data_IF_073075711604
#
_entry.id   IF_073075711604
#
_cell.length_a   1.000
_cell.length_b   1.000
_cell.length_c   1.000
_cell.angle_alpha   90.00
_cell.angle_beta   90.00
_cell.angle_gamma   90.00
#
_symmetry.space_group_name_H-M   'P 1'
#
loop_
_entity.id
_entity.type
_entity.pdbx_description
1 polymer ?
#
# COMPACT_ATOMS: atom_id res chain seq x y z
N UNK A 1 22.50 65.56 -17.49
CA UNK A 1 23.03 64.93 -16.73
C UNK A 1 22.16 63.56 -16.30
N UNK A 2 21.22 63.90 -16.11
CA UNK A 2 19.69 63.14 -15.43
C UNK A 2 19.85 61.53 -16.64
N UNK A 3 19.83 61.90 -18.16
CA UNK A 3 19.46 60.68 -18.80
C UNK A 3 21.25 59.54 -18.67
N UNK A 4 22.40 59.87 -18.09
CA UNK A 4 23.74 59.28 -17.94
C UNK A 4 23.09 58.37 -16.87
N UNK A 5 22.74 58.66 -15.45
CA UNK A 5 22.31 58.15 -14.64
C UNK A 5 21.28 56.99 -14.68
N UNK A 6 20.08 57.48 -15.38
CA UNK A 6 19.52 56.54 -15.76
C UNK A 6 20.01 55.19 -16.54
N UNK A 7 20.47 55.50 -17.76
CA UNK A 7 21.64 54.31 -18.67
C UNK A 7 22.09 53.48 -17.42
N UNK A 8 23.03 53.92 -16.24
CA UNK A 8 24.16 53.38 -15.48
C UNK A 8 22.98 52.57 -14.74
N UNK A 9 21.94 52.88 -13.64
CA UNK A 9 20.99 52.30 -13.33
C UNK A 9 20.34 50.91 -13.73
N UNK A 10 20.31 50.96 -15.20
CA UNK A 10 19.29 50.01 -16.00
C UNK A 10 20.86 49.05 -16.13
N UNK A 11 22.08 49.18 -16.94
CA UNK A 11 23.01 48.30 -16.42
C UNK A 11 23.06 48.28 -15.39
N UNK A 12 23.25 48.56 -14.28
CA UNK A 12 23.43 47.80 -12.61
C UNK A 12 22.18 46.96 -12.30
N UNK A 13 21.43 47.28 -12.51
CA UNK A 13 19.73 46.45 -12.44
C UNK A 13 20.33 45.23 -13.33
N UNK A 14 20.66 45.30 -14.38
CA UNK A 14 20.53 44.16 -15.65
C UNK A 14 21.73 42.78 -15.24
N UNK A 15 22.76 43.99 -14.74
CA UNK A 15 24.07 42.67 -13.96
C UNK A 15 23.66 42.30 -12.83
N UNK A 16 23.25 42.81 -12.09
CA UNK A 16 22.32 42.41 -10.32
C UNK A 16 21.52 40.93 -10.60
N UNK A 17 20.57 41.24 -12.05
CA UNK A 17 19.50 40.31 -11.98
C UNK A 17 20.45 38.83 -12.63
N UNK A 18 21.55 39.10 -13.24
CA UNK A 18 22.74 37.83 -13.89
C UNK A 18 23.32 37.36 -13.31
N UNK A 19 23.83 38.26 -12.37
CA UNK A 19 24.42 37.59 -10.91
C UNK A 19 23.60 36.86 -9.83
N UNK A 20 22.75 37.24 -9.71
CA UNK A 20 21.54 36.28 -8.71
C UNK A 20 21.38 34.83 -9.43
N UNK A 21 20.98 35.50 -10.57
CA UNK A 21 20.69 34.29 -11.63
C UNK A 21 22.13 33.03 -11.71
N UNK A 22 22.79 33.47 -12.13
CA UNK A 22 24.46 32.96 -12.13
C UNK A 22 24.87 32.28 -10.95
N UNK A 23 23.97 32.83 -9.59
CA UNK A 23 24.38 32.33 -8.18
C UNK A 23 23.93 31.08 -7.87
N UNK A 24 22.60 31.52 -7.83
CA UNK A 24 21.25 30.61 -7.88
C UNK A 24 21.25 29.61 -8.56
N UNK A 25 21.96 29.03 -9.90
CA UNK A 25 22.08 28.34 -10.59
C UNK A 25 23.32 27.58 -10.23
N UNK A 26 24.91 27.91 -9.96
CA UNK A 26 25.73 27.47 -9.10
C UNK A 26 25.34 26.66 -7.69
N UNK A 27 24.97 27.56 -7.16
CA UNK A 27 24.42 26.76 -5.56
C UNK A 27 23.05 24.88 -5.99
N UNK A 28 22.44 25.43 -7.03
CA UNK A 28 21.14 24.35 -7.56
C UNK A 28 22.39 23.43 -7.96
N UNK A 29 23.84 23.75 -9.01
CA UNK A 29 24.04 22.65 -9.44
C UNK A 29 25.21 21.98 -8.26
N UNK A 30 25.96 22.50 -7.33
CA UNK A 30 26.21 22.09 -5.96
C UNK A 30 25.54 21.60 -5.44
N UNK A 31 24.34 21.84 -4.74
CA UNK A 31 23.35 20.93 -4.18
C UNK A 31 22.81 19.69 -4.90
N UNK A 32 22.48 19.82 -6.01
CA UNK A 32 22.75 18.36 -6.82
C UNK A 32 23.82 17.88 -6.65
N UNK A 33 24.49 17.89 -6.83
CA UNK A 33 25.83 17.26 -6.92
C UNK A 33 25.95 16.33 -5.96
N UNK A 34 26.02 17.03 -4.46
CA UNK A 34 25.56 16.59 -2.92
C UNK A 34 24.80 15.45 -3.26
N UNK A 35 23.69 15.72 -3.69
CA UNK A 35 22.77 14.68 -3.58
C UNK A 35 23.02 13.54 -4.77
N UNK A 36 23.68 13.90 -6.01
CA UNK A 36 24.48 12.38 -6.56
C UNK A 36 25.20 11.81 -5.85
N UNK A 37 26.47 12.39 -5.46
CA UNK A 37 27.32 11.64 -4.25
C UNK A 37 26.61 10.95 -3.18
N UNK A 38 25.26 11.12 -2.81
CA UNK A 38 24.51 10.10 -1.72
C UNK A 38 23.96 9.38 -2.36
N UNK A 39 23.26 9.52 -3.40
CA UNK A 39 23.07 8.12 -4.32
C UNK A 39 24.12 7.03 -4.51
N UNK A 40 24.52 7.65 -5.15
CA UNK A 40 26.08 6.91 -6.21
C UNK A 40 26.87 6.44 -5.62
N UNK A 41 27.70 7.17 -4.92
CA UNK A 41 28.85 7.03 -3.94
C UNK A 41 28.34 6.05 -2.51
N UNK A 42 27.74 7.04 -1.70
CA UNK A 42 27.49 6.89 -0.47
C UNK A 42 26.38 5.49 -0.66
N UNK A 43 25.35 5.68 -0.98
CA UNK A 43 24.51 4.48 -1.08
C UNK A 43 24.55 3.70 -1.83
N UNK A 44 25.03 3.59 -2.99
CA UNK A 44 24.22 2.53 -4.19
C UNK A 44 26.36 1.64 -3.78
N UNK A 45 27.27 2.40 -3.45
CA UNK A 45 28.33 1.67 -3.05
C UNK A 45 28.82 1.20 -1.50
N UNK A 46 27.89 1.57 -0.73
CA UNK A 46 28.05 1.53 0.58
C UNK A 46 29.38 2.06 1.36
N UNK A 47 29.40 3.28 0.52
CA UNK A 47 30.34 3.78 1.11
C UNK A 47 30.12 5.06 1.95
N UNK A 48 29.27 4.29 3.60
CA UNK A 48 28.35 4.72 4.75
C UNK A 48 29.95 6.27 5.10
N UNK A 49 31.09 5.83 4.49
CA UNK A 49 32.70 7.10 5.34
C UNK A 49 32.04 8.37 4.54
N UNK A 50 31.08 8.22 3.60
CA UNK A 50 30.95 9.87 3.37
C UNK A 50 29.69 10.55 3.77
N UNK A 51 28.94 9.97 4.33
CA UNK A 51 28.07 10.55 5.65
C UNK A 51 28.36 11.25 6.15
N UNK A 52 28.86 11.66 6.55
CA UNK A 52 29.60 13.00 7.84
C UNK A 52 30.05 14.07 6.68
N UNK A 53 30.39 14.17 5.62
CA UNK A 53 30.51 14.77 4.22
C UNK A 53 29.58 15.38 3.73
N UNK A 54 28.32 14.74 3.46
CA UNK A 54 26.86 14.97 2.62
C UNK A 54 25.98 15.70 3.73
N UNK A 55 25.67 14.82 5.13
CA UNK A 55 24.70 15.05 5.61
C UNK A 55 25.42 16.08 7.34
N UNK A 56 24.56 16.74 7.68
CA UNK A 56 24.95 17.74 8.72
C UNK A 56 24.77 17.05 10.05
N UNK A 57 25.41 17.51 10.63
CA UNK A 57 24.95 17.18 12.56
C UNK A 57 24.12 17.64 12.67
N UNK A 58 23.51 18.76 12.14
CA UNK A 58 21.80 19.07 12.66
C UNK A 58 21.00 18.53 11.81
N UNK A 59 21.42 17.26 10.97
CA UNK A 59 20.05 16.23 10.63
C UNK A 59 18.96 16.13 11.31
N UNK A 60 17.88 16.25 11.32
CA UNK A 60 17.02 16.05 11.65
C UNK A 60 16.13 14.70 11.52
N UNK A 61 16.39 13.93 10.83
CA UNK A 61 15.71 12.63 9.91
C UNK A 61 16.26 11.71 10.77
N UNK A 62 15.77 10.52 9.98
CA UNK A 62 16.11 9.13 10.39
C UNK A 62 17.91 8.74 9.85
N UNK A 63 18.71 8.21 10.99
CA UNK A 63 19.55 8.08 10.75
C UNK A 63 20.09 7.07 9.47
N UNK A 64 21.06 8.35 8.63
CA UNK A 64 20.81 7.51 6.92
C UNK A 64 21.66 6.26 6.92
N UNK A 65 22.98 6.16 7.98
CA UNK A 65 23.66 4.79 7.86
C UNK A 65 22.61 3.54 8.35
N UNK A 66 21.49 3.89 9.34
CA UNK A 66 20.94 3.02 9.71
C UNK A 66 20.05 2.68 8.89
N UNK A 67 19.38 3.25 8.30
CA UNK A 67 18.33 2.94 7.15
C UNK A 67 19.17 2.60 5.77
N UNK A 68 20.34 2.84 5.66
CA UNK A 68 21.00 2.51 4.16
C UNK A 68 21.30 0.98 4.52
N UNK A 69 22.07 0.40 6.19
CA UNK A 69 22.07 -0.65 6.17
C UNK A 69 20.74 -1.47 6.43
N UNK A 70 20.25 -1.23 6.95
CA UNK A 70 18.88 -1.65 6.90
C UNK A 70 18.13 -2.79 5.93
N UNK A 71 17.97 -1.49 4.83
CA UNK A 71 17.52 -1.69 3.28
C UNK A 71 18.77 -3.00 3.05
N UNK A 72 20.01 -2.59 3.14
CA UNK A 72 20.82 -3.73 2.22
C UNK A 72 21.15 -5.05 3.73
N UNK A 73 20.72 -5.21 4.29
CA UNK A 73 20.99 -6.59 5.14
C UNK A 73 19.07 -7.23 4.51
N UNK A 74 18.31 -6.44 4.00
CA UNK A 74 17.58 -7.34 3.86
C UNK A 74 16.88 -7.77 2.27
N UNK A 75 17.84 -6.28 1.53
CA UNK A 75 18.48 -6.16 -0.18
C UNK A 75 19.52 -6.49 -0.10
N UNK A 76 20.47 -7.87 -0.54
CA UNK A 76 22.01 -7.31 0.07
C UNK A 76 22.32 -6.26 -1.71
N UNK A 77 21.74 -7.09 -2.71
CA UNK A 77 21.68 -6.42 -4.16
C UNK A 77 21.03 -4.70 -4.31
N UNK A 78 20.52 -4.54 -3.27
CA UNK A 78 19.74 -3.18 -3.37
C UNK A 78 20.31 -1.93 -4.19
N UNK A 79 19.52 -1.34 -4.79
CA UNK A 79 19.98 0.54 -5.80
C UNK A 79 19.13 0.83 -5.86
N UNK A 80 19.61 1.82 -5.85
CA UNK A 80 18.90 3.09 -6.23
C UNK A 80 18.84 3.83 -7.20
N UNK A 81 18.28 4.14 -8.27
CA UNK A 81 18.62 4.82 -9.68
C UNK A 81 17.82 6.05 -9.90
N UNK A 82 18.45 6.75 -9.17
CA UNK A 82 17.44 8.37 -9.73
C UNK A 82 17.41 8.70 -11.34
N UNK A 83 16.18 8.65 -11.08
CA UNK A 83 15.24 9.29 -12.41
C UNK A 83 15.01 10.71 -13.38
N UNK A 84 15.61 11.35 -12.12
CA UNK A 84 15.32 12.83 -12.14
C UNK A 84 15.79 13.47 -10.83
N UNK A 85 16.13 14.82 -10.97
CA UNK A 85 16.41 15.80 -9.80
C UNK A 85 16.36 17.14 -10.40
N UNK A 86 15.53 17.37 -9.63
CA UNK A 86 15.20 19.00 -9.58
C UNK A 86 15.55 19.92 -8.56
N UNK A 87 16.20 20.92 -8.68
CA UNK A 87 17.09 21.52 -7.35
C UNK A 87 16.19 23.44 -7.84
N UNK A 88 15.90 23.89 -6.78
CA UNK A 88 15.83 25.27 -6.35
C UNK A 88 16.56 25.70 -5.21
N UNK A 89 17.04 26.77 -4.81
CA UNK A 89 17.68 27.32 -3.39
C UNK A 89 18.33 26.36 -3.01
N UNK A 90 17.93 25.87 -2.03
CA UNK A 90 18.45 24.88 -0.77
C UNK A 90 18.02 23.49 -0.77
N UNK A 91 16.59 23.74 -1.56
CA UNK A 91 15.69 22.39 -2.04
C UNK A 91 15.99 21.78 -3.03
N UNK A 92 16.53 20.27 -2.80
CA UNK A 92 16.67 19.00 -4.27
C UNK A 92 15.56 18.06 -4.20
N UNK A 93 14.78 18.34 -5.03
CA UNK A 93 13.49 16.40 -5.06
C UNK A 93 14.46 16.20 -6.28
N UNK A 94 14.53 14.78 -5.55
CA UNK A 94 14.79 13.43 -6.40
C UNK A 94 13.58 12.69 -6.68
N UNK A 95 13.64 12.23 -7.71
CA UNK A 95 12.59 11.20 -8.29
C UNK A 95 13.23 9.70 -8.50
N UNK A 96 13.11 8.64 -7.73
CA UNK A 96 14.16 7.60 -7.77
C UNK A 96 13.55 6.46 -7.65
N UNK A 97 14.57 5.82 -7.95
CA UNK A 97 13.63 3.71 -7.77
C UNK A 97 14.48 2.66 -7.04
N UNK A 98 14.01 2.54 -6.23
CA UNK A 98 14.63 1.34 -5.36
C UNK A 98 14.78 -0.12 -5.97
N UNK A 99 15.30 -0.87 -5.99
CA UNK A 99 15.53 -2.28 -6.83
C UNK A 99 16.39 -2.52 -5.78
N UNK A 100 15.63 -4.38 -5.57
CA UNK A 100 16.87 -5.25 -4.59
C UNK A 100 15.64 -6.63 -4.93
N UNK A 101 16.46 -7.80 -4.54
CA UNK A 101 16.27 -9.06 -3.97
C UNK A 101 15.58 -9.47 -2.48
N UNK A 102 14.83 -9.47 -2.46
CA UNK A 102 14.16 -9.99 -0.63
C UNK A 102 14.87 -11.13 0.09
N UNK A 103 16.04 -10.85 0.09
CA UNK A 103 16.81 -12.54 0.84
C UNK A 103 17.31 -12.18 2.45
N UNK A 104 17.05 -10.93 3.20
CA UNK A 104 17.49 -10.69 4.56
C UNK A 104 15.61 -10.86 5.02
N UNK A 105 15.85 -10.65 6.38
CA UNK A 105 14.60 -10.24 6.65
C UNK A 105 13.85 -8.69 6.58
N UNK A 106 12.90 -8.01 6.16
CA UNK A 106 12.36 -6.61 6.18
C UNK A 106 11.43 -6.49 7.55
N UNK A 107 11.31 -5.62 7.78
CA UNK A 107 10.52 -5.39 9.26
C UNK A 107 9.29 -6.28 9.53
N UNK A 108 10.40 -7.34 9.93
CA UNK A 108 9.19 -8.66 10.93
C UNK A 108 9.05 -9.69 9.52
N UNK A 109 9.44 -9.66 8.45
CA UNK A 109 8.61 -9.75 6.69
C UNK A 109 9.95 -10.79 6.57
N UNK A 110 9.78 -12.18 6.54
CA UNK A 110 11.09 -13.09 6.28
C UNK A 110 11.22 -13.26 4.88
N UNK A 111 12.95 -13.33 4.34
CA UNK A 111 13.30 -13.18 3.24
C UNK A 111 12.22 -14.50 1.94
N UNK A 112 11.43 -13.61 0.98
CA UNK A 112 10.45 -13.99 0.03
C UNK A 112 11.07 -14.88 -1.29
N UNK A 113 12.92 -14.02 -1.19
CA UNK A 113 13.31 -14.70 -2.67
C UNK A 113 12.85 -13.84 -3.84
N UNK A 114 11.87 -12.66 -3.59
CA UNK A 114 11.29 -11.65 -5.12
C UNK A 114 12.20 -10.85 -5.30
N UNK A 115 12.36 -10.41 -6.59
CA UNK A 115 12.73 -8.95 -6.99
C UNK A 115 11.77 -7.92 -6.43
N UNK A 116 11.86 -6.41 -6.15
CA UNK A 116 11.26 -5.53 -5.83
C UNK A 116 11.59 -4.28 -6.54
N UNK A 117 10.57 -3.36 -7.32
CA UNK A 117 11.25 -2.47 -7.70
C UNK A 117 10.59 -1.11 -7.30
N UNK A 118 10.85 -0.22 -6.19
CA UNK A 118 9.90 1.03 -6.08
C UNK A 118 10.20 1.79 -6.18
N UNK A 119 8.92 2.48 -6.84
CA UNK A 119 9.23 4.13 -7.20
C UNK A 119 9.25 4.81 -5.84
N UNK A 120 10.12 5.97 -6.12
CA UNK A 120 10.43 6.69 -4.74
C UNK A 120 10.44 8.48 -4.90
N UNK A 121 10.22 9.96 -4.22
CA UNK A 121 9.97 10.69 -4.26
C UNK A 121 11.04 11.73 -2.92
N UNK A 122 12.27 12.15 -2.89
CA UNK A 122 12.73 12.39 -1.60
C UNK A 122 12.77 13.72 -1.98
N UNK A 123 12.11 14.43 -0.79
CA UNK A 123 12.77 16.02 -0.88
C UNK A 123 14.05 16.26 0.18
N UNK A 124 14.68 16.87 -0.48
CA UNK A 124 15.94 17.39 0.56
C UNK A 124 15.94 18.64 0.94
N UNK A 125 16.61 19.18 2.03
CA UNK A 125 16.74 20.54 2.13
C UNK A 125 18.55 20.74 2.63
N UNK A 126 19.26 21.55 2.42
CA UNK A 126 20.74 22.11 2.06
C UNK A 126 20.94 23.10 3.07
N UNK A 127 21.61 23.02 3.86
CA UNK A 127 22.85 24.21 4.20
C UNK A 127 24.26 23.62 4.15
N UNK A 128 25.08 24.74 3.62
CA UNK A 128 26.33 24.63 3.82
C UNK A 128 27.12 23.46 2.71
N UNK A 129 26.24 23.25 1.51
CA UNK A 129 26.75 22.20 1.36
C UNK A 129 26.24 20.32 1.87
N UNK A 130 25.69 20.34 2.86
CA UNK A 130 25.11 19.56 3.84
C UNK A 130 23.54 19.41 3.51
N UNK A 131 23.14 18.07 3.81
CA UNK A 131 21.77 18.07 3.96
C UNK A 131 21.31 18.09 5.69
N UNK A 132 20.54 18.69 5.80
CA UNK A 132 19.72 19.24 6.93
C UNK A 132 18.61 18.46 7.51
N UNK A 133 17.75 18.22 6.25
CA UNK A 133 16.43 17.83 6.24
C UNK A 133 16.53 16.98 5.19
N UNK A 134 15.31 15.77 5.22
CA UNK A 134 14.73 14.89 3.91
C UNK A 134 13.33 14.25 4.66
N UNK A 135 12.65 14.52 3.48
CA UNK A 135 10.82 14.17 3.83
C UNK A 135 10.68 13.10 2.25
N UNK A 136 10.40 11.81 2.44
CA UNK A 136 10.24 10.83 1.98
C UNK A 136 8.97 10.19 1.39
N UNK A 137 8.91 9.98 0.52
CA UNK A 137 7.51 9.29 -0.23
C UNK A 137 7.77 8.02 -1.15
N UNK A 138 7.20 7.01 -0.95
CA UNK A 138 7.79 5.81 -1.45
C UNK A 138 6.17 4.99 -1.60
N UNK A 139 5.92 3.86 -2.87
CA UNK A 139 5.19 3.46 -3.20
C UNK A 139 5.36 2.16 -2.60
N UNK A 140 5.14 2.37 -0.77
CA UNK A 140 4.96 1.25 0.28
C UNK A 140 3.59 0.05 -0.45
N UNK A 141 2.68 0.42 -0.92
CA UNK A 141 1.49 -0.34 -1.33
C UNK A 141 2.37 -1.00 -2.60
N UNK A 142 2.99 -1.06 -3.92
CA UNK A 142 3.55 -1.33 -4.67
C UNK A 142 4.81 -2.35 -4.13
N UNK A 143 5.90 -1.60 -3.00
CA UNK A 143 6.36 -2.41 -2.63
C UNK A 143 6.24 -4.12 -1.92
N UNK A 144 4.85 -3.92 -0.92
CA UNK A 144 4.35 -4.60 -0.37
C UNK A 144 3.71 -5.71 -1.01
N UNK A 145 3.32 -5.16 -2.19
CA UNK A 145 2.48 -6.47 -3.22
C UNK A 145 3.79 -6.94 -4.17
N UNK A 146 4.86 -6.57 -4.28
CA UNK A 146 5.84 -7.18 -5.24
C UNK A 146 6.47 -8.01 -4.45
N UNK A 147 6.49 -7.74 -2.39
CA UNK A 147 7.35 -8.81 -1.87
C UNK A 147 5.91 -10.14 -1.65
N UNK A 148 4.90 -9.72 -1.98
CA UNK A 148 3.47 -10.98 -2.51
C UNK A 148 3.15 -11.15 -0.58
N UNK A 149 3.26 -9.90 0.40
CA UNK A 149 2.72 -9.72 1.18
C UNK A 149 1.41 -9.12 1.24
N UNK A 150 1.03 -8.24 0.42
CA UNK A 150 -0.55 -7.81 0.03
C UNK A 150 -0.62 -8.18 -1.23
N UNK A 151 -2.19 -8.04 -1.56
CA UNK A 151 -2.63 -8.90 -3.14
C UNK A 151 -2.53 -7.92 -3.76
N UNK A 152 -1.99 -7.73 -5.05
CA UNK A 152 -2.24 -7.08 -6.18
C UNK A 152 -3.22 -6.17 -6.57
N UNK A 153 -4.45 -7.25 -6.81
CA UNK A 153 -5.70 -6.77 -6.82
C UNK A 153 -5.90 -6.11 -5.77
N UNK A 154 -7.05 -4.57 -5.20
CA UNK A 154 -7.22 -4.28 -4.08
C UNK A 154 -9.01 -3.87 -4.15
N UNK A 155 -9.32 -4.31 -5.38
CA UNK A 155 -10.58 -3.83 -5.72
C UNK A 155 -11.77 -5.34 -5.88
N UNK A 156 -10.98 -6.04 -5.78
CA UNK A 156 -11.85 -7.63 -5.97
C UNK A 156 -11.45 -8.70 -7.08
N UNK A 157 -11.47 -9.88 -7.01
CA UNK A 157 -11.05 -10.08 -8.13
C UNK A 157 -12.39 -10.47 -9.07
N UNK A 158 -11.66 -10.58 -10.64
CA UNK A 158 -12.59 -11.09 -11.61
C UNK A 158 -13.52 -12.50 -11.33
N UNK A 159 -12.06 -13.03 -10.80
CA UNK A 159 -12.42 -14.44 -10.03
C UNK A 159 -13.08 -14.99 -8.90
N UNK A 160 -13.61 -13.97 -8.48
CA UNK A 160 -13.99 -13.94 -7.21
C UNK A 160 -15.64 -14.73 -7.47
N UNK A 161 -16.09 -15.45 -6.84
CA UNK A 161 -17.13 -16.04 -6.42
C UNK A 161 -18.46 -15.36 -5.58
N UNK A 162 -19.13 -14.82 -5.38
CA UNK A 162 -20.18 -14.13 -4.86
C UNK A 162 -21.87 -15.23 -4.06
N UNK A 163 -21.99 -15.44 -3.36
CA UNK A 163 -22.11 -16.06 -2.75
C UNK A 163 -23.71 -15.83 -1.60
N UNK A 164 -24.54 -15.46 -2.34
CA UNK A 164 -25.46 -14.81 -1.60
C UNK A 164 -26.83 -15.60 -1.00
N UNK A 165 -27.59 -15.77 0.22
CA UNK A 165 -28.50 -16.13 0.67
C UNK A 165 -29.63 -14.85 1.01
N UNK A 166 -30.81 -14.99 0.60
CA UNK A 166 -31.60 -14.33 1.75
C UNK A 166 -32.29 -15.27 2.01
N UNK A 167 -33.03 -14.69 3.45
CA UNK A 167 -34.09 -15.37 4.30
C UNK A 167 -34.95 -14.48 4.61
N UNK A 168 -36.14 -15.13 4.88
CA UNK A 168 -37.23 -14.70 5.19
C UNK A 168 -38.02 -15.18 7.10
N UNK A 169 -37.41 -15.18 7.78
CA UNK A 169 -37.84 -15.49 9.29
C UNK A 169 -38.97 -15.02 9.86
N UNK A 170 -39.61 -15.88 10.33
CA UNK A 170 -40.62 -15.39 11.55
C UNK A 170 -40.09 -14.98 12.55
N UNK A 171 -40.59 -13.79 13.01
CA UNK A 171 -40.28 -13.26 14.43
C UNK A 171 -39.54 -14.83 15.66
N UNK A 172 -40.61 -15.88 15.94
CA UNK A 172 -40.71 -16.44 16.53
C UNK A 172 -39.15 -17.38 16.64
N UNK A 173 -38.56 -17.19 15.23
CA UNK A 173 -37.72 -18.22 14.77
C UNK A 173 -36.45 -17.76 14.84
N UNK A 174 -36.19 -16.31 14.57
CA UNK A 174 -35.10 -15.20 14.79
C UNK A 174 -34.27 -15.71 15.80
N UNK A 175 -34.00 -15.94 16.95
CA UNK A 175 -32.96 -16.30 17.65
C UNK A 175 -32.21 -17.40 17.64
N UNK A 176 -32.90 -18.83 16.89
CA UNK A 176 -32.89 -19.99 16.92
C UNK A 176 -31.82 -19.95 15.20
N UNK A 177 -32.37 -18.94 14.18
CA UNK A 177 -31.55 -18.96 13.14
C UNK A 177 -30.40 -18.02 13.30
N UNK A 178 -30.33 -17.35 14.41
CA UNK A 178 -29.02 -16.22 14.13
C UNK A 178 -28.01 -16.96 15.17
N UNK A 179 -27.93 -17.88 15.91
CA UNK A 179 -27.56 -18.87 16.61
C UNK A 179 -26.87 -19.65 15.65
N UNK A 180 -27.68 -20.31 14.22
CA UNK A 180 -27.10 -21.34 13.55
C UNK A 180 -26.01 -20.62 12.54
N UNK A 181 -26.36 -19.10 12.52
CA UNK A 181 -26.10 -18.57 11.12
C UNK A 181 -24.51 -17.92 11.84
N UNK A 182 -24.34 -17.67 12.95
CA UNK A 182 -22.92 -17.55 14.16
C UNK A 182 -21.72 -18.55 13.75
N UNK A 183 -22.85 -19.86 14.05
CA UNK A 183 -21.66 -20.98 13.88
C UNK A 183 -21.24 -20.73 12.10
N UNK A 184 -22.02 -21.42 11.30
CA UNK A 184 -21.53 -21.65 10.07
C UNK A 184 -20.58 -20.57 9.16
N UNK A 185 -20.99 -18.96 9.78
CA UNK A 185 -20.05 -17.97 9.30
C UNK A 185 -19.02 -17.78 10.30
N UNK A 186 -18.85 -18.27 11.31
CA UNK A 186 -17.59 -18.63 12.31
C UNK A 186 -16.80 -19.61 11.08
N UNK A 187 -17.42 -20.62 11.13
CA UNK A 187 -16.55 -22.12 10.08
C UNK A 187 -15.75 -21.31 8.55
N UNK A 188 -16.79 -20.78 7.98
CA UNK A 188 -16.34 -20.05 6.72
C UNK A 188 -15.48 -19.30 6.84
N UNK A 189 -14.86 -18.31 7.83
CA UNK A 189 -14.21 -17.61 7.89
C UNK A 189 -12.88 -18.33 7.73
N UNK A 190 -12.36 -19.65 8.46
CA UNK A 190 -11.72 -19.96 8.55
C UNK A 190 -11.40 -21.09 7.50
N UNK A 191 -12.05 -21.26 6.44
CA UNK A 191 -11.77 -21.71 4.93
C UNK A 191 -10.41 -21.39 3.86
N UNK A 192 -9.98 -22.26 3.51
CA UNK A 192 -9.31 -21.63 2.76
C UNK A 192 -9.77 -20.78 1.40
N UNK A 193 -9.10 -19.98 1.25
CA UNK A 193 -10.16 -19.39 -0.02
C UNK A 193 -11.67 -18.33 0.06
N UNK A 194 -11.60 -18.15 1.59
CA UNK A 194 -12.44 -16.98 2.08
C UNK A 194 -12.09 -15.88 2.07
N UNK A 195 -12.17 -14.90 1.41
CA UNK A 195 -12.21 -13.56 1.17
C UNK A 195 -12.70 -12.96 2.04
N UNK A 196 -14.26 -12.34 2.33
CA UNK A 196 -14.88 -11.54 2.97
C UNK A 196 -16.12 -12.17 3.05
N UNK A 197 -16.95 -11.52 4.43
CA UNK A 197 -18.54 -11.38 4.13
C UNK A 197 -19.06 -10.42 4.76
N UNK A 198 -20.15 -10.43 4.73
CA UNK A 198 -21.43 -9.03 5.05
C UNK A 198 -22.73 -9.67 5.60
N UNK A 199 -23.44 -9.02 6.31
CA UNK A 199 -24.73 -9.45 6.69
C UNK A 199 -25.35 -8.52 6.90
N UNK A 200 -26.62 -8.52 6.15
CA UNK A 200 -27.75 -7.33 6.49
C UNK A 200 -29.17 -8.20 6.84
N UNK A 201 -29.81 -6.76 7.60
CA UNK A 201 -30.94 -7.12 7.81
C UNK A 201 -32.28 -5.86 7.53
N UNK A 202 -33.56 -6.33 7.34
CA UNK A 202 -34.33 -5.48 7.64
C UNK A 202 -35.76 -6.25 7.59
N UNK A 203 -36.97 -5.35 8.51
CA UNK A 203 -37.83 -5.83 8.48
C UNK A 203 -39.22 -5.42 7.53
N UNK A 204 -39.53 -6.85 6.65
CA UNK A 204 -40.65 -6.69 5.50
C UNK A 204 -41.87 -5.59 6.11
N UNK A 205 -42.80 -5.31 5.02
CA UNK A 205 -43.81 -4.45 5.28
C UNK A 205 -44.81 -5.51 5.85
N UNK A 206 -44.74 -7.19 5.74
CA UNK A 206 -45.50 -8.18 6.79
C UNK A 206 -45.03 -8.25 7.90
N UNK A 207 -43.88 -6.94 8.32
CA UNK A 207 -43.09 -7.74 9.88
C UNK A 207 -42.65 -8.57 9.74
N UNK A 208 -41.81 -9.84 9.10
CA UNK A 208 -40.79 -10.56 8.88
C UNK A 208 -39.88 -10.28 8.68
N UNK A 209 -38.89 -10.88 9.63
CA UNK A 209 -37.47 -10.50 9.64
C UNK A 209 -37.07 -10.97 8.01
N UNK A 210 -36.17 -10.12 7.29
CA UNK A 210 -35.35 -10.39 6.60
C UNK A 210 -33.77 -10.36 6.65
N UNK A 211 -33.43 -11.70 6.55
CA UNK A 211 -31.68 -11.83 6.61
C UNK A 211 -31.23 -12.06 4.84
N UNK A 212 -29.79 -10.80 4.95
CA UNK A 212 -29.11 -11.20 3.94
C UNK A 212 -27.96 -11.67 4.47
N UNK A 213 -27.25 -12.97 3.87
CA UNK A 213 -25.50 -12.93 3.43
C UNK A 213 -25.25 -13.24 2.56
N UNK A 214 -24.04 -12.13 2.64
CA UNK A 214 -23.12 -12.11 1.16
C UNK A 214 -21.75 -12.83 2.38
N UNK A 215 -21.10 -14.10 1.10
CA UNK A 215 -19.58 -14.36 0.74
C UNK A 215 -19.02 -14.27 -0.38
N UNK A 216 -18.01 -13.84 0.27
CA UNK A 216 -16.83 -13.51 -1.35
C UNK A 216 -15.89 -14.66 -1.53
N UNK A 217 -15.52 -15.66 -2.40
CA UNK A 217 -14.53 -16.53 -2.30
C UNK A 217 -13.60 -16.54 -3.66
N UNK A 218 -12.64 -16.48 -3.39
CA UNK A 218 -11.33 -15.90 -4.21
C UNK A 218 -11.51 -16.37 -5.76
N UNK A 219 -12.17 -17.92 -6.00
CA UNK A 219 -11.94 -18.83 -7.02
C UNK A 219 -13.20 -19.71 -6.95
N UNK A 220 -13.48 -20.19 -7.88
CA UNK A 220 -14.69 -21.42 -8.03
C UNK A 220 -14.48 -23.04 -6.87
N UNK A 221 -13.54 -22.90 -7.38
CA UNK A 221 -12.32 -24.23 -6.50
C UNK A 221 -13.04 -23.95 -4.80
N UNK A 222 -12.53 -22.81 -4.56
CA UNK A 222 -12.39 -22.58 -2.79
C UNK A 222 -13.91 -22.88 -2.40
N UNK A 223 -14.65 -22.07 -3.58
CA UNK A 223 -16.01 -22.08 -3.21
C UNK A 223 -16.96 -23.49 -3.15
N UNK A 224 -16.64 -24.24 -4.01
CA UNK A 224 -16.94 -25.35 -4.04
C UNK A 224 -16.39 -26.72 -2.92
N UNK A 225 -15.15 -26.26 -2.76
CA UNK A 225 -14.43 -26.98 -1.15
C UNK A 225 -15.20 -26.34 -0.21
N UNK A 226 -15.58 -25.65 -0.11
CA UNK A 226 -16.24 -24.59 1.11
C UNK A 226 -17.50 -25.26 1.66
N UNK A 227 -18.52 -25.86 0.11
CA UNK A 227 -19.90 -26.13 0.42
C UNK A 227 -19.69 -27.79 1.14
N UNK A 228 -18.82 -28.41 0.86
CA UNK A 228 -18.04 -29.67 1.18
C UNK A 228 -17.97 -29.55 2.63
N UNK A 229 -17.15 -28.96 2.77
CA UNK A 229 -17.26 -29.00 3.89
C UNK A 229 -17.72 -28.53 5.43
N UNK A 230 -18.69 -27.56 4.89
CA UNK A 230 -19.63 -26.93 5.59
C UNK A 230 -21.07 -28.49 5.39
N UNK A 231 -21.34 -28.95 4.65
CA UNK A 231 -22.01 -30.38 4.13
C UNK A 231 -21.50 -30.84 5.11
N UNK A 232 -20.40 -31.57 5.23
CA UNK A 232 -19.87 -32.82 6.26
C UNK A 232 -19.14 -32.00 7.66
N UNK A 233 -19.78 -30.78 8.10
CA UNK A 233 -19.75 -30.13 9.09
C UNK A 233 -21.11 -30.51 9.44
N UNK A 234 -22.58 -29.93 8.95
CA UNK A 234 -23.74 -30.40 9.36
C UNK A 234 -23.84 -32.30 9.24
N UNK A 235 -23.13 -32.94 9.10
CA UNK A 235 -23.10 -34.71 8.87
C UNK A 235 -22.89 -34.70 10.21
N UNK A 236 -21.30 -34.60 10.31
CA UNK A 236 -20.85 -34.09 12.11
C UNK A 236 -21.51 -33.86 12.92
N UNK A 237 -22.39 -32.79 13.45
CA UNK A 237 -23.17 -31.94 13.86
C UNK A 237 -24.43 -32.96 14.24
N UNK A 238 -25.15 -33.64 13.34
CA UNK A 238 -25.77 -34.23 13.28
C UNK A 238 -27.22 -33.44 12.72
N UNK A 239 -26.80 -32.24 12.46
CA UNK A 239 -27.94 -30.73 12.02
C UNK A 239 -28.43 -31.26 10.43
N UNK A 240 -29.48 -31.14 10.38
CA UNK A 240 -30.45 -31.50 8.72
C UNK A 240 -30.83 -29.96 9.06
N UNK A 241 -29.87 -29.12 7.98
CA UNK A 241 -30.72 -27.61 7.00
C UNK A 241 -32.36 -27.93 6.90
N UNK A 242 -32.39 -28.48 5.94
CA UNK A 242 -33.97 -27.90 5.25
C UNK A 242 -34.96 -28.76 6.06
N UNK A 243 -34.83 -29.65 7.12
CA UNK A 243 -35.93 -29.77 8.21
C UNK A 243 -36.10 -28.65 9.36
N UNK A 244 -34.62 -28.03 9.56
CA UNK A 244 -35.09 -26.94 10.13
C UNK A 244 -35.57 -25.75 9.90
N UNK A 245 -35.58 -25.67 8.39
CA UNK A 245 -36.11 -24.74 7.85
C UNK A 245 -37.44 -24.80 7.65
N UNK A 246 -37.99 -26.03 7.25
CA UNK A 246 -39.10 -26.46 7.20
C UNK A 246 -39.57 -26.68 8.88
N UNK A 247 -38.99 -26.18 9.78
CA UNK A 247 -39.88 -26.77 11.03
C UNK A 247 -40.45 -25.12 11.84
N UNK A 248 -38.86 -24.09 11.49
CA UNK A 248 -38.82 -22.47 11.41
C UNK A 248 -40.03 -22.02 10.66
N UNK A 249 -40.47 -22.67 9.44
CA UNK A 249 -41.41 -22.03 8.27
C UNK A 249 -40.40 -21.08 7.84
N UNK A 250 -39.10 -20.75 7.93
CA UNK A 250 -37.89 -19.89 7.10
C UNK A 250 -37.99 -20.03 5.60
N UNK A 251 -38.13 -19.37 4.72
CA UNK A 251 -38.14 -19.32 3.37
C UNK A 251 -36.14 -19.06 2.87
N UNK A 252 -35.98 -19.43 2.17
CA UNK A 252 -34.38 -19.09 1.47
C UNK A 252 -34.43 -19.43 -0.08
N UNK A 253 -33.67 -17.83 -0.37
CA UNK A 253 -33.38 -17.60 -2.01
C UNK A 253 -31.81 -17.79 -2.00
N UNK A 254 -31.00 -18.74 -2.58
CA UNK A 254 -29.77 -19.17 -2.88
C UNK A 254 -29.33 -18.66 -4.16
N UNK A 255 -28.11 -17.50 -4.16
CA UNK A 255 -27.74 -17.53 -5.79
C UNK A 255 -26.21 -17.20 -5.22
N UNK A 256 -25.41 -17.87 -6.59
CA UNK A 256 -24.08 -17.75 -6.85
C UNK A 256 -23.33 -16.48 -8.13
N UNK A 257 -23.27 -15.88 -7.78
CA UNK A 257 -22.45 -14.37 -8.36
C UNK A 257 -21.21 -14.22 -8.71
N UNK A 258 -21.25 -13.66 -10.11
CA UNK A 258 -19.85 -12.67 -10.28
C UNK A 258 -20.22 -10.96 -9.86
N UNK A 259 -18.90 -11.12 -9.23
CA UNK A 259 -18.99 -8.85 -9.57
C UNK A 259 -18.99 -8.58 -10.59
N UNK A 260 -20.05 -7.75 -10.86
CA UNK A 260 -20.11 -6.74 -11.70
C UNK A 260 -18.97 -5.82 -12.03
N UNK A 261 -18.09 -5.76 -12.39
CA UNK A 261 -17.39 -4.67 -13.02
C UNK A 261 -17.57 -3.49 -13.89
N UNK A 262 -18.41 -2.63 -13.80
CA UNK A 262 -18.20 -1.47 -14.82
C UNK A 262 -17.35 -1.08 -15.23
N UNK A 263 -17.53 -1.37 -16.47
CA UNK A 263 -16.00 -0.87 -17.17
C UNK A 263 -15.98 0.76 -17.47
#
# INVERSE_FOLDING_TARGET
MKSLLYLVSTVLLSQMSIAQVADKKEVNMQNKEVIRKLYEEAMNKRNIALLPELISADYDGPDFKQVVTGLTDAFPDAHWKVKDMVAEGNKVVVFQQFQGTHLGTFQHIPATGRGVASNGVVAYELKDGKVIHSETLTDRLGFLQELGVLPRNINGSPDNVIFIDRFTVPNTAVNEFLERVKVNRGLIKTLPGFVRDAAYSYTDNEGKFVFVTVAVWGNKAAFEQARETVQASYKKEGFDMPAMLKRLNITIERGVYKEFMAQ
#
